data_IF_935234458836
#
_entry.id   IF_935234458836
#
_cell.length_a   1.000
_cell.length_b   1.000
_cell.length_c   1.000
_cell.angle_alpha   90.00
_cell.angle_beta   90.00
_cell.angle_gamma   90.00
#
_symmetry.space_group_name_H-M   'P 1'
#
loop_
_entity.id
_entity.type
_entity.pdbx_description
1 polymer ?
#
# COMPACT_ATOMS: atom_id res chain seq x y z
N UNK A 1 -10.05 24.64 -0.99
CA UNK A 1 -10.14 23.70 -0.29
C UNK A 1 -10.41 22.55 -1.05
N UNK A 2 -9.78 21.46 -0.47
CA UNK A 2 -10.00 20.49 -1.52
C UNK A 2 -11.08 19.40 -0.76
N UNK A 3 -11.58 18.66 -1.92
CA UNK A 3 -13.13 17.49 -1.92
C UNK A 3 -12.40 16.71 -1.10
N UNK A 4 -12.72 16.59 -0.09
CA UNK A 4 -12.21 15.26 0.83
C UNK A 4 -12.62 13.66 0.56
N UNK A 5 -13.67 13.81 -0.07
CA UNK A 5 -14.16 12.61 -0.65
C UNK A 5 -14.33 12.08 -1.28
N UNK A 6 -13.98 13.27 -2.70
CA UNK A 6 -13.76 12.51 -3.72
C UNK A 6 -11.85 12.22 -3.52
N UNK A 7 -11.05 12.70 -3.40
CA UNK A 7 -9.49 12.46 -2.98
C UNK A 7 -9.54 11.03 -2.34
N UNK A 8 -10.03 11.08 -1.41
CA UNK A 8 -9.88 9.74 -0.74
C UNK A 8 -10.41 8.24 -1.51
N UNK A 9 -11.83 8.31 -2.33
CA UNK A 9 -11.94 7.32 -2.65
C UNK A 9 -11.06 6.78 -4.22
N UNK A 10 -10.72 8.42 -4.78
CA UNK A 10 -9.45 7.77 -5.93
C UNK A 10 -8.13 7.27 -5.25
N UNK A 11 -8.12 7.58 -3.97
CA UNK A 11 -7.02 6.91 -3.46
C UNK A 11 -7.08 5.38 -3.13
N UNK A 12 -8.23 5.51 -2.39
CA UNK A 12 -8.36 3.77 -1.59
C UNK A 12 -8.30 2.62 -3.13
N UNK A 13 -9.68 3.05 -3.95
CA UNK A 13 -9.26 2.58 -5.59
C UNK A 13 -7.92 2.39 -5.77
N UNK A 14 -6.93 3.58 -6.21
CA UNK A 14 -5.81 3.87 -6.70
C UNK A 14 -4.56 2.78 -6.02
N UNK A 15 -4.69 2.31 -4.51
CA UNK A 15 -3.95 2.10 -3.47
C UNK A 15 -4.47 0.23 -3.98
N UNK A 16 -5.75 -0.19 -4.15
CA UNK A 16 -6.20 -1.32 -4.00
C UNK A 16 -5.77 -2.28 -5.36
N UNK A 17 -5.74 -1.43 -6.23
CA UNK A 17 -5.11 -1.94 -7.49
C UNK A 17 -3.52 -2.00 -7.22
N UNK A 18 -2.79 -0.88 -7.02
CA UNK A 18 -1.31 -1.61 -6.90
C UNK A 18 -0.97 -2.19 -5.86
N UNK A 19 -1.90 -2.34 -4.73
CA UNK A 19 -1.35 -3.80 -3.90
C UNK A 19 -1.95 -4.91 -4.47
N UNK A 20 -2.73 -4.97 -5.70
CA UNK A 20 -2.73 -6.67 -6.00
C UNK A 20 -1.88 -6.90 -7.55
N UNK A 21 -1.41 -5.61 -7.69
CA UNK A 21 -0.80 -5.95 -8.68
C UNK A 21 1.23 -6.34 -8.41
N UNK A 22 1.65 -5.15 -6.98
CA UNK A 22 2.66 -5.83 -6.29
C UNK A 22 2.37 -7.16 -5.79
N UNK A 23 1.55 -7.46 -4.96
CA UNK A 23 1.30 -8.54 -4.61
C UNK A 23 1.39 -9.99 -5.33
N UNK A 24 0.59 -9.71 -6.39
CA UNK A 24 0.66 -10.80 -7.23
C UNK A 24 2.10 -10.70 -8.41
N UNK A 25 2.75 -9.55 -8.59
CA UNK A 25 4.32 -9.85 -9.06
C UNK A 25 5.37 -10.90 -8.45
N UNK A 26 5.12 -10.41 -6.40
CA UNK A 26 6.10 -10.92 -5.76
C UNK A 26 5.54 -12.42 -5.87
N UNK A 27 4.30 -12.57 -5.47
CA UNK A 27 3.83 -14.06 -5.58
C UNK A 27 4.10 -14.83 -6.44
N UNK A 28 4.04 -14.65 -7.87
CA UNK A 28 3.84 -15.40 -9.22
C UNK A 28 5.62 -15.03 -9.07
N UNK A 29 6.16 -14.40 -9.16
CA UNK A 29 8.02 -14.65 -9.24
C UNK A 29 8.98 -14.29 -7.71
N UNK A 30 8.56 -15.61 -7.67
CA UNK A 30 9.58 -15.88 -5.99
C UNK A 30 11.17 -15.23 -5.87
N UNK A 31 11.88 -15.11 -7.09
CA UNK A 31 13.28 -14.93 -6.99
C UNK A 31 13.49 -13.28 -6.81
N UNK A 32 12.34 -12.71 -6.86
CA UNK A 32 12.43 -10.93 -6.85
C UNK A 32 11.77 -10.78 -5.22
N UNK A 33 11.22 -11.55 -4.08
CA UNK A 33 11.29 -10.93 -2.89
C UNK A 33 11.98 -10.78 -2.39
N UNK A 34 13.35 -11.23 -2.14
CA UNK A 34 14.27 -10.43 -1.65
C UNK A 34 14.36 -9.49 -1.60
N UNK A 35 15.04 -9.01 -3.06
CA UNK A 35 15.24 -7.72 -3.95
C UNK A 35 13.71 -6.79 -3.42
N UNK A 36 12.41 -7.26 -3.43
CA UNK A 36 11.32 -6.14 -3.45
C UNK A 36 10.96 -5.80 -2.07
N UNK A 37 11.38 -6.88 -0.94
CA UNK A 37 11.56 -6.22 0.68
C UNK A 37 12.32 -5.27 0.83
N UNK A 38 14.24 -5.79 0.23
CA UNK A 38 15.63 -4.98 0.24
C UNK A 38 15.38 -3.45 0.03
N UNK A 39 14.52 -3.56 -1.19
CA UNK A 39 14.40 -1.99 -1.95
C UNK A 39 13.23 -1.01 -2.14
N UNK A 40 11.94 -2.06 -2.11
CA UNK A 40 10.87 -1.21 -1.77
C UNK A 40 10.07 -1.40 -0.67
N UNK A 41 10.03 -1.95 0.70
CA UNK A 41 9.90 -2.04 1.32
C UNK A 41 10.95 -1.62 2.95
N UNK A 42 11.97 -1.70 1.97
CA UNK A 42 12.96 -1.17 3.30
C UNK A 42 13.30 -2.23 4.84
N UNK A 43 12.71 -3.33 4.37
CA UNK A 43 12.95 -4.68 5.30
C UNK A 43 13.78 -5.94 4.91
N UNK A 44 13.84 -6.41 5.57
CA UNK A 44 14.91 -8.21 5.43
C UNK A 44 13.68 -8.85 5.77
N UNK A 45 13.73 -10.24 5.07
CA UNK A 45 12.96 -11.01 5.52
C UNK A 45 13.79 -12.09 5.40
N UNK A 46 13.51 -13.49 6.21
CA UNK A 46 13.81 -15.02 5.79
C UNK A 46 13.47 -15.41 5.03
N UNK A 47 14.46 -16.32 3.54
CA UNK A 47 14.00 -16.59 2.59
C UNK A 47 13.31 -17.82 2.90
N UNK A 48 12.82 -18.85 4.00
CA UNK A 48 12.62 -20.04 4.07
C UNK A 48 11.12 -19.90 4.29
N UNK A 49 10.74 -18.62 4.97
CA UNK A 49 9.02 -18.94 5.20
C UNK A 49 8.16 -18.50 3.81
N UNK A 50 7.44 -19.47 3.74
CA UNK A 50 6.17 -18.88 2.26
C UNK A 50 5.34 -18.04 3.42
N UNK A 51 5.35 -17.15 3.41
CA UNK A 51 4.42 -15.87 3.65
C UNK A 51 3.57 -15.44 2.46
N UNK A 52 3.14 -16.24 1.75
CA UNK A 52 2.39 -15.21 0.61
C UNK A 52 1.61 -16.04 0.25
N UNK A 53 0.60 -16.09 1.66
CA UNK A 53 -0.69 -16.81 1.05
C UNK A 53 -1.91 -16.09 1.12
N UNK A 54 -3.31 -16.32 1.17
CA UNK A 54 -4.61 -15.81 0.96
C UNK A 54 -5.00 -14.61 2.49
N UNK A 55 -4.27 -15.11 3.47
CA UNK A 55 -4.34 -14.51 4.61
C UNK A 55 -4.24 -13.19 4.49
N UNK A 56 -2.42 -13.46 4.39
CA UNK A 56 -1.32 -12.17 4.13
C UNK A 56 -1.64 -11.42 3.17
N UNK A 57 -2.82 -11.45 1.95
CA UNK A 57 -3.15 -10.62 1.17
C UNK A 57 -3.99 -10.21 1.38
N UNK A 58 -4.90 -10.80 2.02
CA UNK A 58 -6.75 -9.82 2.50
C UNK A 58 -5.82 -8.68 3.52
N UNK A 59 -4.99 -9.39 4.80
CA UNK A 59 -5.02 -8.43 5.68
C UNK A 59 -3.78 -7.23 4.95
N UNK A 60 -2.54 -7.68 4.15
CA UNK A 60 -2.09 -6.13 3.77
C UNK A 60 -3.30 -5.32 2.98
N UNK A 61 -3.70 -5.75 2.20
CA UNK A 61 -4.82 -5.39 1.17
C UNK A 61 -5.31 -3.93 2.58
N UNK A 62 -5.77 -4.98 3.43
CA UNK A 62 -6.41 -3.83 4.21
C UNK A 62 -5.55 -2.75 4.88
N UNK A 63 -4.66 -3.11 5.33
CA UNK A 63 -3.68 -2.83 6.01
C UNK A 63 -3.15 -1.50 5.33
N UNK A 64 -2.93 -1.24 3.93
CA UNK A 64 -2.33 -0.79 2.77
C UNK A 64 -3.62 0.27 2.57
N UNK A 65 -4.81 0.13 2.40
CA UNK A 65 -6.26 0.70 2.18
C UNK A 65 -6.31 1.40 3.57
N UNK A 66 -6.31 1.70 4.55
CA UNK A 66 -5.92 2.07 6.04
C UNK A 66 -5.07 3.25 5.58
N UNK A 67 -3.32 3.01 5.69
CA UNK A 67 -2.81 3.94 5.46
C UNK A 67 -2.69 4.75 4.29
N UNK A 68 -2.77 4.44 3.41
CA UNK A 68 -3.35 5.38 2.55
C UNK A 68 -4.23 6.59 2.93
N UNK A 69 -5.44 6.13 3.15
CA UNK A 69 -6.63 6.86 3.65
C UNK A 69 -6.00 7.70 3.97
N UNK A 70 -5.59 7.47 5.33
CA UNK A 70 -4.84 8.26 6.33
C UNK A 70 -3.78 9.47 5.84
N UNK A 71 -2.79 8.49 5.36
CA UNK A 71 -1.82 9.54 4.63
C UNK A 71 -2.37 10.45 3.82
N UNK A 72 -3.44 10.43 3.05
CA UNK A 72 -4.33 11.25 1.87
C UNK A 72 -4.99 12.01 2.69
N UNK A 73 -5.89 11.71 3.92
CA UNK A 73 -6.55 12.39 4.57
C UNK A 73 -5.32 13.74 5.52
N UNK A 74 -4.49 13.37 5.61
CA UNK A 74 -3.51 14.49 6.55
C UNK A 74 -2.89 15.24 6.03
N UNK A 75 -2.08 14.56 3.99
CA UNK A 75 -2.15 15.89 3.00
C UNK A 75 -3.02 16.66 2.74
N UNK A 76 -4.15 16.31 2.33
CA UNK A 76 -5.71 17.13 2.33
C UNK A 76 -5.77 18.13 3.34
N UNK A 77 -5.60 17.63 4.45
CA UNK A 77 -6.00 18.70 5.94
C UNK A 77 -4.48 19.58 6.01
N UNK A 78 -3.80 19.47 5.90
CA UNK A 78 -2.22 20.04 5.96
C UNK A 78 -2.49 21.64 4.83
N UNK A 79 -2.52 20.87 3.37
CA UNK A 79 -3.16 21.81 2.88
C UNK A 79 -4.13 22.78 2.56
N UNK A 80 -4.91 22.43 3.57
CA UNK A 80 -6.20 22.86 3.72
C UNK A 80 -5.51 24.24 4.36
N UNK A 81 -4.87 23.97 6.07
CA UNK A 81 -4.58 24.65 6.71
C UNK A 81 -3.29 25.76 6.35
N UNK A 82 -2.46 25.54 5.27
CA UNK A 82 -1.62 26.41 5.21
C UNK A 82 -1.96 26.97 3.75
N UNK A 83 -3.11 26.76 3.16
CA UNK A 83 -3.79 27.49 1.95
C UNK A 83 -4.97 28.14 2.61
N UNK A 84 -5.50 28.37 3.37
CA UNK A 84 -6.22 29.08 4.72
C UNK A 84 -5.72 30.61 4.42
#
# INVERSE_FOLDING_TARGET
>A
MTNNKRVLKVASSWISIVYVICFGGVALVPGIRSWFMGYALHTEVDIGTNVMTLTTFITGLVIWNVIAILAVWLYVTLTNYFNK
#
